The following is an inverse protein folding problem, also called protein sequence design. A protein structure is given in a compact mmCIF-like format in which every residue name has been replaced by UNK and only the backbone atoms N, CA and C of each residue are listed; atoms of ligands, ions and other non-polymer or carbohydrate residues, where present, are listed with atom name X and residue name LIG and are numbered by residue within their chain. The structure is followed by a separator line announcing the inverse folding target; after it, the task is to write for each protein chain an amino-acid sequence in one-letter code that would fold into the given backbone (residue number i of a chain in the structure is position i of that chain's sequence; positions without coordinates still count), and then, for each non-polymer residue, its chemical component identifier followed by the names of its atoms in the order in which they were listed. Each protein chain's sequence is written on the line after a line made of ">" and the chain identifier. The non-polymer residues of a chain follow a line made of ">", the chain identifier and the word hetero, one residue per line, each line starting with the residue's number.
data_IF_021345810710
#
_entry.id   IF_021345810710
#
_cell.length_a   1.000
_cell.length_b   1.000
_cell.length_c   1.000
_cell.angle_alpha   90.00
_cell.angle_beta   90.00
_cell.angle_gamma   90.00
#
_symmetry.space_group_name_H-M   'P 1'
#
loop_
_entity.id
_entity.type
_entity.pdbx_description
1 polymer ?
#
# COMPACT_ATOMS: atom_id res chain seq x y z
N UNK A 1 2.98 -11.01 -7.30
CA UNK A 1 4.10 -9.68 -7.53
C UNK A 1 5.13 -9.67 -6.39
N UNK A 2 4.65 -9.69 -4.95
CA UNK A 2 5.40 -9.79 -4.21
C UNK A 2 6.77 -11.22 -3.79
N UNK A 3 6.47 -12.35 -4.05
CA UNK A 3 6.92 -13.07 -4.35
C UNK A 3 8.08 -13.00 -5.23
N UNK A 4 7.77 -12.82 -6.76
CA UNK A 4 8.77 -12.05 -7.87
C UNK A 4 10.05 -10.91 -6.65
N UNK A 5 9.72 -10.08 -6.29
CA UNK A 5 10.22 -8.88 -5.53
C UNK A 5 11.32 -9.85 -4.71
N UNK A 6 10.92 -10.92 -3.83
CA UNK A 6 11.78 -11.31 -2.98
C UNK A 6 13.04 -12.23 -3.17
N UNK A 7 12.63 -12.46 -4.86
CA UNK A 7 13.64 -13.55 -5.75
C UNK A 7 14.82 -12.44 -6.31
N UNK A 8 14.34 -11.48 -6.75
CA UNK A 8 15.54 -10.36 -7.41
C UNK A 8 14.80 -9.41 -7.10
N UNK A 9 15.77 -8.65 -5.59
CA UNK A 9 15.27 -7.34 -4.62
C UNK A 9 15.87 -6.01 -5.65
N UNK A 10 17.36 -6.55 -6.11
CA UNK A 10 17.60 -5.31 -6.37
C UNK A 10 17.43 -4.93 -7.80
N UNK A 11 17.53 -5.63 -8.60
CA UNK A 11 16.85 -5.50 -9.94
C UNK A 11 15.48 -4.63 -10.31
N UNK A 12 14.66 -5.68 -9.37
CA UNK A 12 13.29 -4.74 -9.05
C UNK A 12 13.43 -3.46 -8.81
N UNK A 13 14.17 -2.94 -8.06
CA UNK A 13 14.08 -1.60 -7.17
C UNK A 13 14.23 -1.26 -8.10
N UNK A 14 15.10 -1.31 -8.44
CA UNK A 14 15.64 -0.62 -9.78
C UNK A 14 14.94 0.01 -10.86
N UNK A 15 14.25 -1.39 -11.34
CA UNK A 15 13.12 -1.12 -12.09
C UNK A 15 12.04 -0.49 -12.03
N UNK A 16 11.75 -0.46 -10.50
CA UNK A 16 10.50 0.25 -10.83
C UNK A 16 10.81 1.70 -10.02
N UNK A 17 11.61 1.48 -9.45
CA UNK A 17 12.25 3.41 -9.35
C UNK A 17 12.39 4.22 -11.15
N UNK A 18 12.85 3.24 -11.54
CA UNK A 18 13.06 3.93 -12.76
C UNK A 18 11.83 4.05 -13.76
N UNK A 19 10.50 3.34 -13.73
CA UNK A 19 9.21 3.22 -14.42
C UNK A 19 8.57 4.41 -13.49
N UNK A 20 8.68 4.82 -12.10
CA UNK A 20 8.17 5.91 -11.04
C UNK A 20 9.27 7.29 -11.45
N UNK A 21 10.30 7.16 -12.07
CA UNK A 21 10.67 8.16 -12.75
C UNK A 21 10.18 8.66 -14.06
N UNK A 22 10.08 7.77 -14.78
CA UNK A 22 9.31 8.09 -16.28
C UNK A 22 8.19 8.52 -16.20
N UNK A 23 7.04 7.88 -15.27
CA UNK A 23 6.06 8.51 -14.93
C UNK A 23 5.65 9.78 -14.50
N UNK A 24 6.71 10.47 -13.47
CA UNK A 24 7.13 11.74 -12.96
C UNK A 24 7.57 12.59 -13.94
N UNK A 25 8.40 12.20 -14.77
CA UNK A 25 8.89 13.16 -16.31
C UNK A 25 7.99 13.02 -17.25
N UNK A 26 7.16 12.49 -17.45
CA UNK A 26 6.24 12.13 -18.45
C UNK A 26 4.77 13.18 -18.30
N UNK A 27 4.50 13.22 -17.00
CA UNK A 27 4.13 14.10 -16.17
C UNK A 27 4.31 15.42 -15.92
N UNK A 28 5.65 15.84 -15.89
CA UNK A 28 6.20 17.47 -16.03
C UNK A 28 6.25 17.80 -16.82
N UNK A 29 6.35 16.82 -18.00
CA UNK A 29 6.42 17.69 -19.76
C UNK A 29 5.00 18.11 -20.09
N UNK A 30 4.35 16.93 -19.62
CA UNK A 30 3.16 16.91 -20.53
C UNK A 30 2.54 18.40 -19.35
N UNK A 31 2.79 19.21 -18.20
CA UNK A 31 2.54 20.08 -17.45
C UNK A 31 3.10 21.49 -18.62
N UNK A 32 4.44 21.35 -18.37
CA UNK A 32 4.65 22.07 -19.20
C UNK A 32 4.38 22.52 -20.82
N UNK A 33 4.13 21.53 -21.49
CA UNK A 33 3.62 21.63 -22.84
C UNK A 33 2.03 22.28 -22.81
N UNK A 34 1.64 22.22 -21.71
CA UNK A 34 0.13 23.21 -21.15
C UNK A 34 0.03 24.26 -20.69
N UNK A 35 0.95 24.27 -20.23
CA UNK A 35 1.58 26.00 -19.69
C UNK A 35 1.78 26.88 -20.85
N UNK A 36 2.40 26.38 -21.96
CA UNK A 36 2.55 27.10 -22.89
C UNK A 36 1.59 27.21 -23.84
N UNK A 37 0.65 26.10 -23.55
CA UNK A 37 -1.02 26.06 -24.88
C UNK A 37 -2.00 27.03 -23.98
N UNK A 38 -2.29 27.58 -22.65
CA UNK A 38 -3.23 28.20 -21.93
C UNK A 38 -2.89 28.88 -21.29
N UNK A 39 -2.75 30.37 -21.35
CA UNK A 39 -3.57 31.65 -20.49
C UNK A 39 -4.87 31.00 -19.97
N UNK A 40 -5.01 30.47 -18.23
CA UNK A 40 -5.90 30.37 -17.21
C UNK A 40 -6.69 29.61 -17.80
N UNK A 41 -7.21 28.34 -17.36
CA UNK A 41 -8.43 27.88 -17.13
C UNK A 41 -8.44 26.22 -16.77
N UNK A 42 -7.21 25.75 -17.26
CA UNK A 42 -7.37 24.42 -17.78
C UNK A 42 -6.33 23.44 -16.71
N UNK A 43 -5.60 23.81 -15.78
CA UNK A 43 -5.08 22.71 -14.45
C UNK A 43 -5.78 21.63 -13.98
N UNK A 44 -6.88 21.80 -14.06
CA UNK A 44 -7.66 20.76 -13.34
C UNK A 44 -7.88 19.66 -14.03
N UNK A 45 -8.72 19.94 -15.14
CA UNK A 45 -8.92 18.25 -16.15
C UNK A 45 -7.51 17.42 -16.10
N UNK A 46 -6.27 18.10 -16.70
CA UNK A 46 -4.99 17.42 -16.65
C UNK A 46 -4.23 16.67 -15.72
N UNK A 47 -4.62 16.99 -14.54
CA UNK A 47 -3.69 15.88 -13.66
C UNK A 47 -4.64 14.87 -13.41
N UNK A 48 -5.96 15.30 -13.15
CA UNK A 48 -7.41 13.73 -13.38
C UNK A 48 -6.65 13.05 -14.86
N UNK A 49 -6.70 13.28 -15.77
CA UNK A 49 -6.16 12.38 -17.16
C UNK A 49 -5.19 11.77 -16.58
N UNK A 50 -3.96 12.46 -16.26
CA UNK A 50 -2.80 11.38 -15.79
C UNK A 50 -3.25 10.68 -14.95
N UNK A 51 -3.62 10.78 -14.08
CA UNK A 51 -4.10 9.89 -12.93
C UNK A 51 -4.99 8.97 -13.13
N UNK A 52 -5.85 9.16 -14.39
CA UNK A 52 -6.78 8.04 -15.16
C UNK A 52 -5.86 7.16 -15.76
N UNK A 53 -5.15 7.64 -16.95
CA UNK A 53 -4.29 6.63 -17.46
C UNK A 53 -3.38 5.79 -17.00
N UNK A 54 -2.53 6.36 -15.71
CA UNK A 54 -2.28 5.68 -14.91
C UNK A 54 -2.71 4.42 -14.52
N UNK A 55 -3.81 4.78 -13.97
CA UNK A 55 -5.23 3.90 -13.56
C UNK A 55 -5.26 3.11 -13.99
N UNK A 56 -5.40 2.82 -15.88
CA UNK A 56 -6.08 1.89 -16.67
C UNK A 56 -4.39 1.25 -16.88
N UNK A 57 -2.92 1.91 -16.96
CA UNK A 57 -1.95 1.35 -16.91
C UNK A 57 -2.01 -0.16 -15.60
N UNK A 58 -2.21 0.52 -14.66
CA UNK A 58 -2.51 -0.10 -13.40
C UNK A 58 -3.34 -1.58 -13.26
N UNK A 59 -4.51 -1.40 -14.06
CA UNK A 59 -5.67 -2.17 -14.03
C UNK A 59 -5.68 -3.11 -15.46
N UNK A 60 -4.73 -2.72 -16.41
CA UNK A 60 -4.57 -3.52 -17.52
C UNK A 60 -3.76 -5.18 -17.19
N UNK A 61 -4.40 -6.23 -17.23
CA UNK A 61 -3.59 -7.92 -16.53
C UNK A 61 -2.56 -8.00 -17.43
N UNK A 62 -2.31 -7.38 -18.52
CA UNK A 62 -1.24 -7.81 -19.38
C UNK A 62 0.57 -7.05 -19.14
N UNK A 63 0.29 -5.81 -18.54
CA UNK A 63 1.29 -5.01 -17.88
C UNK A 63 2.47 -6.06 -17.01
N UNK A 64 4.13 -5.41 -17.31
CA UNK A 64 4.79 -5.87 -15.98
C UNK A 64 4.58 -5.44 -14.93
N UNK A 65 4.98 -6.24 -14.42
CA UNK A 65 4.60 -6.12 -12.46
C UNK A 65 5.12 -5.19 -11.92
N UNK A 66 6.54 -4.61 -12.82
CA UNK A 66 7.85 -3.52 -12.30
C UNK A 66 6.60 -2.43 -12.22
N UNK A 67 5.91 -2.17 -13.45
CA UNK A 67 5.22 -0.83 -14.16
C UNK A 67 4.02 -0.77 -12.84
N UNK A 68 3.23 -1.93 -13.19
CA UNK A 68 2.11 -1.89 -12.31
C UNK A 68 2.59 -1.74 -10.57
N UNK A 69 3.64 -1.87 -10.32
CA UNK A 69 3.88 -1.18 -8.91
C UNK A 69 4.50 0.28 -8.19
N UNK A 70 4.81 0.47 -9.92
CA UNK A 70 5.35 1.79 -9.90
C UNK A 70 4.24 2.84 -9.55
N UNK A 71 3.10 1.94 -10.88
CA UNK A 71 1.28 2.75 -11.23
C UNK A 71 0.81 3.11 -9.41
N UNK A 72 0.85 1.87 -8.87
CA UNK A 72 0.23 1.51 -7.66
C UNK A 72 0.46 2.83 -6.96
N UNK A 73 2.47 2.88 -6.28
CA UNK A 73 3.17 3.35 -5.90
C UNK A 73 2.60 5.10 -6.19
N UNK A 74 2.19 5.43 -7.35
CA UNK A 74 1.89 6.51 -7.80
C UNK A 74 0.14 7.06 -7.44
N UNK A 75 -0.30 6.03 -8.02
CA UNK A 75 -2.19 6.06 -7.44
C UNK A 75 -1.82 6.03 -6.02
N UNK A 76 -1.58 5.56 -5.15
CA UNK A 76 -1.13 5.86 -3.99
C UNK A 76 -1.24 7.53 -3.21
N UNK A 77 -0.13 7.95 -3.73
CA UNK A 77 0.24 8.95 -3.54
C UNK A 77 -0.28 9.95 -3.82
N UNK A 78 -1.53 9.52 -5.21
CA UNK A 78 -2.69 10.88 -5.56
C UNK A 78 -3.88 10.63 -5.66
N UNK A 79 -3.98 9.27 -4.66
CA UNK A 79 -5.72 9.06 -4.30
C UNK A 79 -6.32 9.66 -3.43
N UNK A 80 -7.58 9.71 -3.28
CA UNK A 80 -8.36 10.21 -2.01
C UNK A 80 -8.40 9.56 -0.98
N UNK A 81 -7.75 10.27 0.11
CA UNK A 81 -7.48 10.01 1.34
C UNK A 81 -6.35 8.82 1.19
N UNK A 82 -6.02 8.24 0.41
CA UNK A 82 -4.82 7.29 0.08
C UNK A 82 -5.47 6.03 0.32
N UNK A 83 -6.41 5.81 -0.44
CA UNK A 83 -7.22 4.25 0.02
C UNK A 83 -7.09 4.08 -1.26
N UNK A 84 -7.11 2.51 -1.21
CA UNK A 84 -7.11 1.44 -2.41
C UNK A 84 -8.70 0.75 -2.10
N UNK A 85 -9.20 1.29 -3.32
CA UNK A 85 -10.60 0.54 -3.34
C UNK A 85 -10.64 -0.31 -4.92
N UNK A 86 -11.70 -1.04 -5.22
CA UNK A 86 -11.80 -1.84 -6.32
C UNK A 86 -13.51 -1.70 -6.51
N UNK A 87 -13.41 -1.65 -7.52
CA UNK A 87 -15.07 -2.03 -8.47
C UNK A 87 -15.33 -3.80 -8.15
N UNK A 88 -16.48 -3.80 -9.02
CA UNK A 88 -17.21 -4.66 -9.14
C UNK A 88 -16.19 -6.06 -9.82
N UNK A 89 -15.51 -5.41 -10.37
CA UNK A 89 -14.60 -6.63 -11.36
C UNK A 89 -12.73 -5.92 -11.22
N UNK A 90 -12.83 -5.97 -9.55
CA UNK A 90 -11.72 -6.27 -9.03
C UNK A 90 -10.36 -4.93 -10.00
N UNK A 91 -10.84 -4.46 -10.05
CA UNK A 91 -10.01 -2.40 -10.51
C UNK A 91 -9.83 -2.15 -9.44
N UNK A 92 -8.65 -1.18 -9.64
CA UNK A 92 -9.19 0.17 -8.70
C UNK A 92 -9.73 0.89 -9.33
N UNK A 93 -10.64 1.60 -8.30
CA UNK A 93 -11.34 2.81 -9.22
C UNK A 93 -11.27 3.80 -7.74
N UNK A 94 -10.09 3.85 -7.11
CA UNK A 94 -10.15 5.09 -6.09
C UNK A 94 -10.16 6.11 -7.22
N UNK A 95 -10.68 7.37 -6.68
CA UNK A 95 -10.87 8.90 -7.35
C UNK A 95 -9.80 9.55 -7.25
N UNK A 96 -8.79 10.58 -8.14
CA UNK A 96 -8.25 11.51 -7.67
C UNK A 96 -8.32 12.84 -6.61
N UNK A 97 -7.22 12.75 -6.16
CA UNK A 97 -7.19 13.80 -4.67
C UNK A 97 -7.49 15.32 -4.84
N UNK A 98 -7.49 15.43 -6.07
CA UNK A 98 -7.26 17.03 -6.25
C UNK A 98 -6.14 17.47 -5.70
N UNK A 99 -6.52 18.76 -6.36
CA UNK A 99 -4.70 19.56 -5.83
C UNK A 99 -4.47 19.66 -4.45
N UNK A 100 -5.01 19.16 -3.34
CA UNK A 100 -4.52 19.04 -1.66
C UNK A 100 -3.31 18.62 -1.71
N UNK A 101 -3.41 17.64 -2.93
CA UNK A 101 -2.03 16.46 -2.75
C UNK A 101 -1.08 16.22 -3.41
N UNK A 102 -0.57 17.61 -4.46
CA UNK A 102 -0.38 17.69 -5.51
C UNK A 102 1.23 17.58 -4.01
N UNK A 103 1.21 17.86 -3.64
CA UNK A 103 2.47 18.20 -2.39
C UNK A 103 3.02 16.81 -2.15
N UNK A 104 2.57 15.77 -2.62
CA UNK A 104 3.55 14.70 -2.35
C UNK A 104 4.73 14.42 -2.81
N UNK A 105 5.89 14.15 -1.86
CA UNK A 105 7.01 14.16 -2.12
C UNK A 105 7.30 12.96 -2.69
N UNK A 106 7.61 13.28 -4.04
CA UNK A 106 7.65 11.51 -5.08
C UNK A 106 9.22 11.71 -5.20
N UNK A 107 9.68 12.80 -5.55
CA UNK A 107 11.30 12.70 -5.24
C UNK A 107 11.81 11.95 -4.37
N UNK A 108 11.75 12.56 -2.97
CA UNK A 108 11.81 11.82 -1.41
C UNK A 108 11.59 10.54 -1.27
N UNK A 109 10.27 9.52 -1.80
CA UNK A 109 9.98 8.29 -2.14
C UNK A 109 10.80 7.51 -2.87
N UNK A 110 11.42 8.26 -4.19
CA UNK A 110 11.57 7.40 -5.03
C UNK A 110 13.59 7.58 -4.76
N UNK A 111 14.02 8.73 -3.97
CA UNK A 111 15.13 8.42 -3.22
C UNK A 111 15.57 7.50 -2.20
N UNK A 112 14.27 7.41 -1.04
CA UNK A 112 13.89 6.15 -0.68
C UNK A 112 14.17 4.57 -0.99
N UNK A 113 13.21 4.84 -1.97
CA UNK A 113 13.33 3.57 -2.71
C UNK A 113 14.84 2.99 -3.09
N UNK A 114 15.52 3.96 -3.43
CA UNK A 114 16.86 3.80 -3.98
C UNK A 114 17.56 3.36 -3.08
N UNK A 115 17.61 3.79 -1.60
CA UNK A 115 18.79 4.06 -0.53
C UNK A 115 19.26 2.71 -0.16
N UNK A 116 20.30 2.19 -0.33
CA UNK A 116 21.11 1.23 0.34
C UNK A 116 20.61 0.97 1.68
N UNK A 117 20.09 2.03 2.60
CA UNK A 117 19.30 1.30 3.98
C UNK A 117 18.05 0.61 3.73
N UNK A 118 17.69 1.28 3.26
CA UNK A 118 16.15 0.36 2.97
C UNK A 118 16.04 -1.08 2.29
N UNK A 119 17.30 -1.04 1.32
CA UNK A 119 17.40 -2.78 0.69
C UNK A 119 18.28 -3.11 1.55
N UNK A 120 19.23 -2.92 2.52
CA UNK A 120 19.44 -3.90 3.48
C UNK A 120 18.98 -3.93 4.68
N UNK A 121 17.36 -3.16 4.83
CA UNK A 121 16.72 -3.29 5.76
C UNK A 121 15.61 -4.63 5.25
N UNK A 122 15.32 -4.90 3.63
CA UNK A 122 14.58 -5.65 3.12
C UNK A 122 15.22 -7.06 2.93
N UNK A 123 17.14 -7.09 3.04
CA UNK A 123 17.34 -8.24 2.86
C UNK A 123 17.48 -8.95 3.87
N UNK A 124 17.25 -8.35 4.99
CA UNK A 124 17.07 -8.88 6.68
C UNK A 124 15.50 -9.25 6.83
N UNK A 125 14.36 -9.12 6.00
CA UNK A 125 13.37 -8.81 6.09
C UNK A 125 12.54 -10.27 5.65
N UNK A 126 11.85 -11.05 6.06
CA UNK A 126 11.18 -12.00 5.69
C UNK A 126 9.13 -11.30 5.19
N UNK A 127 8.52 -11.17 4.17
CA UNK A 127 7.19 -10.71 3.81
C UNK A 127 6.34 -11.90 3.35
N UNK A 128 5.94 -12.05 3.78
CA UNK A 128 4.58 -12.83 3.19
C UNK A 128 3.08 -12.64 3.00
N UNK A 129 2.54 -12.81 2.43
CA UNK A 129 0.97 -12.80 2.17
C UNK A 129 0.18 -13.79 2.54
N UNK A 130 0.41 -14.79 3.66
CA UNK A 130 -0.12 -15.78 4.17
C UNK A 130 -1.28 -15.39 5.45
N UNK A 131 -2.37 -15.94 5.50
CA UNK A 131 -3.34 -15.62 6.29
C UNK A 131 -2.58 -15.81 7.93
N UNK A 132 -3.33 -14.80 8.64
CA UNK A 132 -2.12 -14.48 9.51
C UNK A 132 -2.38 -15.61 11.04
N UNK A 133 -2.93 -16.35 11.28
CA UNK A 133 -3.07 -17.52 11.90
C UNK A 133 -1.94 -18.50 11.39
N UNK A 134 -2.06 -18.47 10.21
CA UNK A 134 -1.00 -19.35 9.32
C UNK A 134 0.46 -18.72 9.73
N UNK A 135 0.60 -17.51 9.62
CA UNK A 135 1.88 -16.76 9.55
C UNK A 135 2.66 -17.03 10.97
N UNK A 136 1.60 -16.34 12.31
CA UNK A 136 2.31 -16.65 13.55
C UNK A 136 2.51 -17.89 14.27
N UNK A 137 1.89 -19.12 13.74
CA UNK A 137 2.27 -20.68 13.72
C UNK A 137 3.34 -21.16 13.13
N UNK A 138 3.66 -20.29 11.76
CA UNK A 138 4.77 -20.79 11.05
C UNK A 138 5.88 -19.86 11.48
N UNK A 139 6.00 -19.02 12.36
CA UNK A 139 6.92 -18.28 12.70
C UNK A 139 7.82 -18.10 14.38
N UNK A 140 6.50 -19.05 14.91
CA UNK A 140 7.36 -19.89 16.30
C UNK A 140 7.95 -19.26 17.19
N UNK A 141 7.13 -17.80 17.38
CA UNK A 141 7.86 -16.73 17.70
C UNK A 141 8.61 -17.67 19.68
N UNK A 142 9.34 -16.81 19.77
CA UNK A 142 9.86 -17.44 21.28
C UNK A 142 9.34 -16.06 22.08
N UNK A 143 10.03 -16.60 23.19
CA UNK A 143 10.03 -15.03 24.26
C UNK A 143 10.88 -13.93 23.91
N UNK A 144 12.66 -14.14 23.30
CA UNK A 144 12.67 -12.90 22.96
C UNK A 144 12.73 -12.78 21.96
N UNK A 145 11.13 -12.49 20.87
CA UNK A 145 10.28 -12.05 20.11
C UNK A 145 9.42 -11.00 20.60
N UNK A 146 9.16 -10.19 19.02
CA UNK A 146 7.90 -9.31 19.61
C UNK A 146 7.26 -9.15 18.54
N UNK A 147 6.11 -9.18 19.04
CA UNK A 147 5.13 -9.39 17.76
C UNK A 147 4.27 -7.90 17.99
N UNK A 148 3.96 -7.38 16.96
CA UNK A 148 3.37 -6.28 16.35
C UNK A 148 2.23 -6.53 15.40
N UNK A 149 0.89 -6.26 16.01
CA UNK A 149 -0.58 -6.62 15.43
C UNK A 149 -1.40 -5.23 15.20
N UNK A 150 -1.38 -5.36 14.31
CA UNK A 150 -2.37 -4.24 13.72
C UNK A 150 -3.84 -4.21 12.41
N UNK A 151 -4.60 -5.35 12.84
CA UNK A 151 -5.75 -6.27 12.19
C UNK A 151 -6.46 -4.62 11.77
N UNK A 152 -7.35 -4.96 10.66
CA UNK A 152 -7.82 -3.89 10.14
C UNK A 152 -9.19 -3.85 10.57
N UNK A 153 -9.70 -2.52 11.20
CA UNK A 153 -10.88 -2.44 12.01
C UNK A 153 -12.04 -2.86 11.50
N UNK A 154 -13.21 -3.06 12.35
CA UNK A 154 -14.60 -3.93 12.06
C UNK A 154 -15.23 -2.90 11.10
N UNK A 155 -15.72 -3.19 9.38
CA UNK A 155 -16.23 -2.67 9.12
C UNK A 155 -17.44 -1.87 9.18
N UNK A 156 -17.98 -1.73 10.28
CA UNK A 156 -19.58 -1.61 10.71
C UNK A 156 -19.97 -0.32 10.77
N UNK A 157 -18.65 1.05 10.73
CA UNK A 157 -18.94 1.91 10.64
C UNK A 157 -17.86 3.13 9.41
N UNK A 158 -17.52 2.25 8.80
CA UNK A 158 -16.47 3.04 7.44
C UNK A 158 -17.05 2.37 6.15
N UNK A 159 -17.08 3.10 5.31
CA UNK A 159 -17.82 3.40 4.30
C UNK A 159 -16.62 2.52 3.41
N UNK A 160 -15.41 2.90 4.04
CA UNK A 160 -13.82 2.44 3.28
C UNK A 160 -13.26 1.24 3.57
N UNK A 161 -14.17 0.58 5.25
CA UNK A 161 -13.48 -1.00 5.08
C UNK A 161 -14.40 -2.23 4.48
N UNK A 162 -15.61 -1.72 3.64
CA UNK A 162 -15.60 -2.70 2.86
C UNK A 162 -14.81 -3.96 2.34
N UNK A 163 -13.27 -3.72 2.30
CA UNK A 163 -12.59 -4.65 1.58
C UNK A 163 -11.53 -5.32 2.49
N UNK A 164 -11.39 -4.98 3.68
CA UNK A 164 -10.96 -6.04 4.97
C UNK A 164 -11.30 -5.84 5.97
N UNK A 165 -12.46 -6.77 6.85
CA UNK A 165 -13.01 -6.54 7.78
C UNK A 165 -12.40 -7.77 8.53
N UNK A 166 -11.98 -7.46 9.54
CA UNK A 166 -11.02 -8.55 10.97
C UNK A 166 -12.39 -8.73 11.86
N UNK A 167 -12.92 -9.88 11.94
CA UNK A 167 -14.55 -10.26 12.36
C UNK A 167 -14.41 -10.32 13.61
N UNK A 168 -14.72 -10.37 14.78
CA UNK A 168 -15.13 -10.56 16.07
C UNK A 168 -14.44 -12.31 16.22
N UNK A 169 -14.72 -13.06 15.16
CA UNK A 169 -14.35 -14.56 15.15
C UNK A 169 -12.87 -14.78 15.19
N UNK A 170 -12.31 -13.88 14.12
CA UNK A 170 -10.63 -13.50 13.72
C UNK A 170 -10.79 -12.70 15.11
N UNK A 171 -10.50 -11.95 15.61
CA UNK A 171 -10.05 -11.57 17.33
C UNK A 171 -9.73 -12.56 18.41
N UNK A 172 -11.21 -13.15 18.75
CA UNK A 172 -11.12 -14.93 19.45
C UNK A 172 -10.11 -15.53 18.96
N UNK A 173 -9.62 -15.77 18.04
CA UNK A 173 -8.93 -16.68 17.47
C UNK A 173 -7.39 -16.03 17.42
N UNK A 174 -6.84 -14.78 17.42
CA UNK A 174 -5.91 -14.18 17.78
C UNK A 174 -6.04 -13.88 19.44
N UNK A 175 -6.78 -13.58 19.99
CA UNK A 175 -6.62 -13.42 21.31
C UNK A 175 -6.13 -15.08 22.04
N UNK A 176 -7.01 -15.88 22.10
CA UNK A 176 -6.72 -17.18 22.53
C UNK A 176 -5.37 -17.47 22.39
N UNK A 177 -5.04 -17.50 21.04
CA UNK A 177 -2.96 -17.09 20.60
C UNK A 177 -2.44 -16.86 21.60
N UNK A 178 -3.05 -15.24 21.56
CA UNK A 178 -1.64 -14.40 22.16
C UNK A 178 -1.66 -14.69 23.89
N UNK A 179 -2.50 -14.84 24.25
CA UNK A 179 -2.69 -15.17 25.61
C UNK A 179 -2.78 -16.64 26.45
N UNK A 180 -2.87 -17.90 25.28
CA UNK A 180 -2.62 -19.01 25.63
C UNK A 180 -1.35 -19.65 25.16
N UNK A 181 -0.64 -19.03 23.73
CA UNK A 181 -0.04 -19.87 23.04
C UNK A 181 1.32 -19.72 22.69
N UNK A 182 1.45 -17.75 22.60
CA UNK A 182 2.54 -17.77 22.37
C UNK A 182 3.64 -16.98 23.52
N UNK A 183 4.85 -17.27 24.10
CA UNK A 183 5.92 -17.17 24.16
C UNK A 183 6.37 -15.18 24.57
N UNK A 184 6.05 -14.91 22.71
CA UNK A 184 6.84 -13.59 22.61
C UNK A 184 6.13 -12.63 23.67
N UNK A 185 6.56 -11.31 23.56
CA UNK A 185 5.95 -9.89 24.14
C UNK A 185 4.88 -9.39 22.67
N UNK A 186 3.99 -9.34 22.91
CA UNK A 186 3.14 -8.67 21.65
C UNK A 186 2.11 -7.43 21.90
N UNK A 187 2.17 -6.62 20.98
CA UNK A 187 1.05 -5.15 21.17
C UNK A 187 0.02 -5.19 20.18
N UNK A 188 -0.97 -5.19 20.51
CA UNK A 188 -1.89 -4.79 19.27
C UNK A 188 -3.08 -3.31 19.35
N UNK A 189 -2.40 -2.87 18.35
CA UNK A 189 -3.26 -1.49 17.91
C UNK A 189 -4.65 -1.96 17.19
N UNK A 190 -6.28 -1.54 18.18
CA UNK A 190 -6.98 -1.42 17.50
C UNK A 190 -8.22 -0.51 17.96
N UNK A 191 -9.20 -0.53 17.15
CA UNK A 191 -10.37 0.39 18.17
C UNK A 191 -11.08 -0.20 19.41
N UNK A 192 -11.22 1.10 20.37
CA UNK A 192 -11.89 0.29 21.84
C UNK A 192 -12.99 0.27 21.30
N UNK A 193 -13.49 -0.94 21.88
CA UNK A 193 -14.81 -1.35 22.21
C UNK A 193 -15.08 -2.62 22.73
N UNK A 194 -16.16 -2.67 23.95
CA UNK A 194 -16.29 -3.61 24.84
C UNK A 194 -16.02 -4.75 24.79
N UNK A 195 -16.29 -5.63 23.05
CA UNK A 195 -16.33 -6.95 22.89
C UNK A 195 -14.86 -7.02 23.03
N UNK A 196 -14.11 -6.05 22.55
CA UNK A 196 -12.89 -6.13 22.31
C UNK A 196 -12.13 -6.19 23.80
N UNK A 197 -12.15 -5.55 24.75
CA UNK A 197 -11.88 -5.50 25.79
C UNK A 197 -12.21 -6.74 26.63
N UNK A 198 -13.19 -7.12 26.27
CA UNK A 198 -13.39 -8.80 27.07
C UNK A 198 -12.58 -9.69 26.32
N UNK A 199 -11.87 -9.65 24.94
CA UNK A 199 -10.97 -10.52 24.56
C UNK A 199 -10.01 -10.70 24.80
N UNK A 200 -9.31 -9.53 25.00
CA UNK A 200 -7.93 -9.34 25.27
C UNK A 200 -8.04 -8.91 26.77
#
# INVERSE_FOLDING_TARGET
>A
IFDRWLSDKECLTVSISHNLVNIIIEMRKQEQLKEQMIEGNLKLGFKSGIYDYIMELYNNPDQKDDLKIAAFIFLMGYSEKGVFTKDDCEYFCTPYAGKRFNGVYMDELIENIKSSELSSRFAKTEISAWEFMTFLKRTNCTSDDFIFLDPPENAIEDEFAAYSTFTDAQHRLLADFLLNETKARWMLTVKESSNILNMY
#
